data_IF_076039126666
#
_entry.id   IF_076039126666
#
_cell.length_a   1.000
_cell.length_b   1.000
_cell.length_c   1.000
_cell.angle_alpha   90.00
_cell.angle_beta   90.00
_cell.angle_gamma   90.00
#
_symmetry.space_group_name_H-M   'P 1'
#
loop_
_entity.id
_entity.type
_entity.pdbx_description
1 polymer ?
#
# COMPACT_ATOMS: atom_id res chain seq x y z
N UNK A 1 26.96 52.14 -34.36
CA UNK A 1 26.53 51.66 -35.31
C UNK A 1 26.28 49.81 -34.65
N UNK A 2 27.40 49.39 -34.76
CA UNK A 2 27.55 48.09 -34.66
C UNK A 2 27.09 48.22 -32.83
N UNK A 3 27.56 48.36 -31.82
CA UNK A 3 27.17 48.27 -30.48
C UNK A 3 25.99 48.44 -30.24
N UNK A 4 25.19 49.12 -30.82
CA UNK A 4 23.74 49.61 -30.96
C UNK A 4 22.84 48.61 -31.38
N UNK A 5 23.24 48.09 -32.91
CA UNK A 5 22.36 46.94 -33.27
C UNK A 5 22.74 45.82 -32.77
N UNK A 6 24.02 45.65 -31.40
CA UNK A 6 24.17 44.26 -30.93
C UNK A 6 23.29 44.54 -29.40
N UNK A 7 23.18 45.49 -29.32
CA UNK A 7 21.87 45.96 -27.95
C UNK A 7 20.84 45.45 -28.34
N UNK A 8 20.07 46.19 -29.40
CA UNK A 8 18.80 46.19 -29.93
C UNK A 8 18.90 44.39 -30.43
N UNK A 9 19.56 43.57 -30.92
CA UNK A 9 19.64 42.25 -30.99
C UNK A 9 19.22 41.61 -29.66
N UNK A 10 20.15 42.21 -28.48
CA UNK A 10 20.08 41.38 -27.13
C UNK A 10 18.59 41.74 -26.94
N UNK A 11 17.87 42.82 -27.15
CA UNK A 11 16.56 43.39 -26.30
C UNK A 11 15.87 42.77 -27.17
N UNK A 12 15.87 42.16 -28.64
CA UNK A 12 14.85 41.58 -29.15
C UNK A 12 14.99 39.90 -28.72
N UNK A 13 16.05 39.61 -28.76
CA UNK A 13 16.10 38.03 -28.53
C UNK A 13 15.67 38.00 -26.77
N UNK A 14 15.95 39.04 -25.74
CA UNK A 14 15.18 38.89 -24.41
C UNK A 14 14.08 39.06 -24.45
N UNK A 15 13.46 40.35 -25.44
CA UNK A 15 11.54 40.22 -25.92
C UNK A 15 11.00 38.48 -26.31
N UNK A 16 11.80 37.97 -26.93
CA UNK A 16 11.75 36.74 -27.61
C UNK A 16 11.77 35.53 -26.45
N UNK A 17 12.52 35.21 -25.97
CA UNK A 17 12.77 34.49 -24.60
C UNK A 17 11.46 35.25 -23.33
N UNK A 18 11.57 36.27 -23.32
CA UNK A 18 9.96 36.86 -22.04
C UNK A 18 8.66 36.86 -22.45
N UNK A 19 8.51 36.49 -23.86
CA UNK A 19 7.25 36.49 -24.64
C UNK A 19 6.34 35.27 -24.08
N UNK A 20 5.37 35.17 -24.10
CA UNK A 20 4.56 34.11 -23.21
C UNK A 20 4.63 33.19 -23.94
N UNK A 21 4.43 32.80 -25.10
CA UNK A 21 4.16 31.28 -26.19
C UNK A 21 5.33 30.78 -26.41
N UNK A 22 6.83 31.09 -25.76
CA UNK A 22 7.94 30.46 -26.07
C UNK A 22 8.16 30.21 -24.56
N UNK A 23 7.77 30.50 -23.24
CA UNK A 23 7.44 29.95 -22.21
C UNK A 23 6.98 29.12 -21.78
N UNK A 24 5.36 29.22 -22.40
CA UNK A 24 4.40 28.37 -22.66
C UNK A 24 5.00 26.81 -23.35
N UNK A 25 5.61 27.43 -24.93
CA UNK A 25 6.25 26.21 -25.35
C UNK A 25 7.00 25.54 -25.00
N UNK A 26 8.22 26.19 -24.25
CA UNK A 26 8.89 25.66 -23.35
C UNK A 26 8.85 24.30 -22.44
N UNK A 27 7.55 25.13 -21.61
CA UNK A 27 6.76 24.14 -20.44
C UNK A 27 6.24 22.73 -20.73
N UNK A 28 5.50 23.05 -21.63
CA UNK A 28 4.61 22.05 -22.53
C UNK A 28 5.28 20.76 -23.13
N UNK A 29 6.58 21.42 -23.83
CA UNK A 29 7.76 20.46 -24.20
C UNK A 29 8.58 19.40 -23.20
N UNK A 30 8.86 20.34 -22.14
CA UNK A 30 9.42 19.64 -20.61
C UNK A 30 8.45 18.57 -20.04
N UNK A 31 7.24 19.29 -20.16
CA UNK A 31 6.42 18.45 -19.38
C UNK A 31 6.28 17.09 -20.07
N UNK A 32 5.72 17.49 -21.34
CA UNK A 32 5.96 16.12 -22.63
C UNK A 32 6.84 15.33 -22.23
N UNK A 33 8.27 14.97 -22.27
CA UNK A 33 9.07 14.69 -21.80
C UNK A 33 9.16 13.86 -20.64
N UNK A 34 8.43 14.81 -19.37
CA UNK A 34 8.65 14.38 -18.12
C UNK A 34 7.66 13.18 -18.07
N UNK A 35 6.29 13.37 -19.03
CA UNK A 35 5.35 12.37 -18.71
C UNK A 35 5.82 11.09 -19.43
N UNK A 36 6.50 11.14 -20.46
CA UNK A 36 6.81 10.19 -21.51
C UNK A 36 7.84 9.17 -20.92
N UNK A 37 8.61 9.76 -19.78
CA UNK A 37 9.97 9.38 -19.47
C UNK A 37 9.21 8.50 -18.16
N UNK A 38 8.41 9.20 -17.66
CA UNK A 38 7.79 8.69 -15.80
C UNK A 38 7.05 7.34 -16.57
N UNK A 39 6.04 7.74 -17.85
CA UNK A 39 5.26 6.44 -18.19
C UNK A 39 5.97 4.77 -18.71
N UNK A 40 6.97 5.33 -19.32
CA UNK A 40 8.00 4.67 -19.76
C UNK A 40 8.34 3.82 -18.57
N UNK A 41 9.31 4.78 -17.20
CA UNK A 41 9.55 4.50 -15.97
C UNK A 41 8.87 3.72 -15.32
N UNK A 42 7.30 3.89 -15.13
CA UNK A 42 6.30 3.23 -14.32
C UNK A 42 6.37 1.72 -15.12
N UNK A 43 6.41 1.87 -16.50
CA UNK A 43 5.47 0.88 -17.03
C UNK A 43 6.78 -0.38 -16.90
N UNK A 44 7.96 -0.05 -17.13
CA UNK A 44 9.27 -1.34 -17.14
C UNK A 44 8.99 -1.52 -15.37
N UNK A 45 8.43 -0.61 -14.09
CA UNK A 45 9.15 -1.03 -12.64
C UNK A 45 7.65 -1.90 -12.48
N UNK A 46 5.98 -1.83 -13.39
CA UNK A 46 4.90 -2.01 -12.60
C UNK A 46 4.87 -3.35 -12.47
N UNK A 47 5.56 -4.46 -13.56
CA UNK A 47 5.45 -5.71 -13.54
C UNK A 47 6.19 -6.43 -12.07
N UNK A 48 7.41 -5.63 -11.94
CA UNK A 48 7.85 -6.25 -10.62
C UNK A 48 7.07 -5.97 -9.13
N UNK A 49 6.30 -4.63 -9.15
CA UNK A 49 5.98 -4.54 -8.07
C UNK A 49 4.57 -5.01 -8.24
N UNK A 50 3.75 -5.80 -8.94
CA UNK A 50 2.54 -6.50 -8.74
C UNK A 50 2.95 -7.93 -8.83
N UNK A 51 4.52 -8.29 -9.01
CA UNK A 51 4.99 -9.76 -8.73
C UNK A 51 5.07 -9.96 -6.95
N UNK A 52 5.77 -8.79 -7.09
CA UNK A 52 6.37 -8.45 -5.02
C UNK A 52 5.23 -8.52 -3.99
N UNK A 53 4.15 -8.21 -4.66
CA UNK A 53 2.93 -7.45 -4.26
C UNK A 53 2.04 -8.77 -4.20
N UNK A 54 2.13 -9.72 -5.41
CA UNK A 54 1.60 -10.80 -5.08
C UNK A 54 1.83 -11.89 -3.93
N UNK A 55 3.55 -11.98 -4.05
CA UNK A 55 4.07 -12.81 -3.33
C UNK A 55 4.13 -12.48 -1.52
N UNK A 56 4.15 -11.51 -1.36
CA UNK A 56 3.41 -10.84 0.20
C UNK A 56 2.09 -11.48 0.19
N UNK A 57 1.49 -11.20 -0.52
CA UNK A 57 -0.36 -11.20 -0.28
C UNK A 57 -0.57 -12.82 -0.16
N UNK A 58 0.44 -13.82 -0.83
CA UNK A 58 0.40 -15.57 -0.70
C UNK A 58 0.86 -15.49 0.22
N UNK A 59 2.19 -15.03 1.04
CA UNK A 59 2.55 -15.13 2.37
C UNK A 59 1.78 -14.92 2.92
N UNK A 60 0.91 -14.11 3.07
CA UNK A 60 -0.51 -13.17 4.27
C UNK A 60 -0.78 -14.50 4.19
N UNK A 61 -2.22 -14.69 2.71
CA UNK A 61 -2.89 -15.81 2.41
C UNK A 61 -2.47 -17.15 2.72
N UNK A 62 -1.48 -17.91 2.73
CA UNK A 62 -0.54 -19.33 3.66
C UNK A 62 -0.83 -18.90 5.16
N UNK A 63 -0.24 -18.08 5.66
CA UNK A 63 -0.34 -17.54 7.32
C UNK A 63 -1.81 -17.88 7.21
N UNK A 64 -3.02 -16.98 6.93
CA UNK A 64 -4.20 -16.94 7.35
C UNK A 64 -5.11 -18.74 6.88
N UNK A 65 -4.68 -19.29 6.36
CA UNK A 65 -5.36 -20.73 5.48
C UNK A 65 -5.03 -21.61 6.72
N UNK A 66 -3.43 -21.55 7.14
CA UNK A 66 -2.87 -22.38 8.12
C UNK A 66 -3.59 -22.46 10.04
N UNK A 67 -3.79 -20.81 9.72
CA UNK A 67 -4.39 -20.72 10.99
C UNK A 67 -5.64 -21.17 11.04
N UNK A 68 -6.59 -20.45 9.87
CA UNK A 68 -8.14 -21.13 10.39
C UNK A 68 -8.58 -23.08 9.82
N UNK A 69 -7.45 -23.80 9.06
CA UNK A 69 -7.80 -25.02 9.03
C UNK A 69 -7.11 -25.51 10.40
N UNK A 70 -6.14 -25.03 11.04
CA UNK A 70 -5.64 -25.55 12.55
C UNK A 70 -7.10 -25.44 13.22
N UNK A 71 -7.58 -24.30 13.33
CA UNK A 71 -8.61 -23.69 14.21
C UNK A 71 -9.55 -24.66 14.13
N UNK A 72 -9.94 -25.07 12.28
CA UNK A 72 -11.17 -26.26 12.31
C UNK A 72 -10.64 -27.51 12.72
N UNK A 73 -9.89 -28.19 12.71
CA UNK A 73 -9.39 -29.12 12.92
C UNK A 73 -8.98 -29.03 14.80
N UNK A 74 -8.52 -28.20 15.09
CA UNK A 74 -8.72 -28.25 16.76
C UNK A 74 -10.27 -28.22 17.49
N UNK A 75 -11.23 -27.60 16.55
CA UNK A 75 -12.66 -27.74 16.64
C UNK A 75 -13.68 -28.97 16.33
N UNK A 76 -13.18 -29.74 15.47
CA UNK A 76 -13.63 -30.83 15.34
C UNK A 76 -12.70 -32.15 16.22
N UNK A 77 -11.56 -31.91 16.77
CA UNK A 77 -11.27 -33.18 17.71
C UNK A 77 -12.10 -33.01 18.93
N UNK A 78 -12.12 -31.13 19.40
CA UNK A 78 -13.40 -30.94 20.57
C UNK A 78 -14.47 -31.44 21.01
N UNK A 79 -15.55 -31.54 19.23
CA UNK A 79 -16.82 -32.23 19.17
C UNK A 79 -16.46 -33.45 19.56
N UNK A 80 -15.70 -34.06 18.30
CA UNK A 80 -15.79 -35.75 18.89
C UNK A 80 -15.47 -36.03 19.91
N UNK A 81 -14.50 -35.41 20.83
CA UNK A 81 -14.57 -36.06 21.94
C UNK A 81 -15.67 -35.79 23.18
N UNK A 82 -16.00 -34.39 22.72
CA UNK A 82 -17.27 -34.32 23.80
C UNK A 82 -18.48 -35.14 23.18
N UNK A 83 -18.90 -35.58 21.94
CA UNK A 83 -19.44 -36.56 21.53
C UNK A 83 -19.65 -37.90 22.21
N UNK A 84 -17.96 -38.38 22.01
CA UNK A 84 -18.29 -39.62 23.00
C UNK A 84 -18.09 -39.77 24.13
N UNK A 85 -17.86 -38.89 24.99
CA UNK A 85 -18.31 -38.61 26.34
C UNK A 85 -19.67 -38.66 26.84
N UNK A 86 -20.47 -38.07 26.18
CA UNK A 86 -21.94 -37.78 25.73
C UNK A 86 -22.09 -38.96 25.53
N UNK A 87 -21.96 -40.02 24.61
CA UNK A 87 -22.59 -41.01 24.00
C UNK A 87 -22.29 -42.27 25.76
N UNK A 88 -23.63 -42.34 26.08
CA UNK A 88 -24.22 -43.76 26.82
C UNK A 88 -23.51 -45.00 26.05
N UNK A 89 -22.37 -45.19 26.42
CA UNK A 89 -21.97 -46.90 26.46
C UNK A 89 -20.11 -46.80 25.96
N UNK A 90 -19.56 -47.83 27.20
CA UNK A 90 -18.09 -47.93 27.12
C UNK A 90 -17.67 -48.62 25.90
N UNK A 91 -16.78 -47.51 24.86
CA UNK A 91 -15.29 -48.16 24.97
C UNK A 91 -14.56 -46.61 25.03
N UNK A 92 -13.62 -46.82 26.05
CA UNK A 92 -12.86 -45.71 26.39
C UNK A 92 -11.64 -45.57 25.02
N UNK A 93 -11.89 -46.42 24.00
CA UNK A 93 -10.50 -46.76 23.05
C UNK A 93 -10.57 -45.05 21.66
N UNK A 94 -10.59 -44.05 22.61
CA UNK A 94 -9.99 -42.93 22.31
C UNK A 94 -8.96 -43.02 21.40
N UNK A 95 -8.25 -43.30 19.93
CA UNK A 95 -7.62 -43.41 19.67
C UNK A 95 -6.03 -42.88 19.96
N UNK A 96 -4.76 -43.82 20.37
CA UNK A 96 -3.45 -43.08 21.02
C UNK A 96 -3.25 -42.13 19.82
N UNK A 97 -3.33 -41.90 18.74
CA UNK A 97 -3.54 -40.36 18.34
C UNK A 97 -3.90 -39.24 18.88
N UNK A 98 -5.58 -39.50 18.76
CA UNK A 98 -6.69 -38.87 19.27
C UNK A 98 -6.15 -38.05 20.66
N UNK A 99 -5.39 -38.94 21.15
CA UNK A 99 -5.19 -38.51 22.74
C UNK A 99 -4.09 -37.94 22.50
N UNK A 100 -3.13 -37.95 21.83
CA UNK A 100 -1.97 -36.96 21.76
C UNK A 100 -2.34 -35.70 21.16
N UNK A 101 -3.08 -35.78 20.01
CA UNK A 101 -3.33 -34.34 19.35
C UNK A 101 -4.57 -33.45 20.81
N UNK A 102 -5.24 -34.78 21.33
CA UNK A 102 -5.45 -33.41 22.58
C UNK A 102 -4.89 -32.72 23.54
N UNK A 103 -4.12 -33.54 23.72
CA UNK A 103 -3.09 -33.07 24.98
C UNK A 103 -2.09 -31.95 24.31
N UNK A 104 -1.65 -32.06 23.40
CA UNK A 104 -0.98 -31.35 22.65
C UNK A 104 -1.60 -29.98 22.06
N UNK A 105 -3.14 -29.76 22.20
CA UNK A 105 -4.17 -28.83 22.09
C UNK A 105 -4.18 -28.16 23.49
N UNK A 106 -4.33 -28.73 24.86
CA UNK A 106 -3.85 -28.53 26.20
C UNK A 106 -2.99 -27.78 26.34
N UNK A 107 -1.79 -28.41 25.61
CA UNK A 107 -0.47 -27.70 26.30
C UNK A 107 -0.13 -26.37 25.96
N UNK A 108 -0.67 -25.98 24.21
CA UNK A 108 -0.69 -24.92 23.48
C UNK A 108 -1.44 -23.58 24.39
N UNK A 109 -2.97 -24.41 24.98
CA UNK A 109 -3.81 -23.72 25.83
C UNK A 109 -2.78 -23.04 26.87
N UNK A 110 -2.60 -24.12 27.82
CA UNK A 110 -1.48 -23.70 29.05
C UNK A 110 -0.24 -22.22 28.94
N UNK A 111 0.86 -22.57 27.40
CA UNK A 111 1.09 -21.52 27.52
C UNK A 111 0.74 -20.57 26.80
N UNK A 112 -0.48 -20.03 26.59
CA UNK A 112 -1.17 -19.06 26.03
C UNK A 112 -1.42 -18.29 27.66
N UNK A 113 -2.45 -19.45 28.92
CA UNK A 113 -2.44 -18.54 29.94
C UNK A 113 -1.63 -18.51 30.45
N UNK A 114 -0.35 -18.73 30.36
CA UNK A 114 1.20 -18.16 31.14
C UNK A 114 1.89 -17.08 30.41
N UNK A 115 1.50 -17.12 28.86
CA UNK A 115 2.39 -15.22 28.75
C UNK A 115 1.35 -14.59 28.59
N UNK A 116 0.18 -14.48 29.25
CA UNK A 116 -0.96 -13.63 29.15
C UNK A 116 -0.76 -13.23 30.97
N UNK A 117 -0.86 -14.14 31.78
CA UNK A 117 -0.64 -13.90 33.50
C UNK A 117 0.92 -12.78 33.30
N UNK A 118 2.42 -13.37 32.38
CA UNK A 118 3.20 -12.95 32.45
C UNK A 118 3.09 -11.32 31.72
N UNK A 119 2.10 -11.37 31.02
CA UNK A 119 2.16 -9.51 30.00
C UNK A 119 0.69 -8.72 30.95
N UNK A 120 0.27 -9.57 32.08
CA UNK A 120 -0.35 -8.49 32.69
C UNK A 120 -1.83 -8.20 32.10
N UNK A 121 -2.43 -8.88 31.30
CA UNK A 121 -3.23 -8.81 30.49
C UNK A 121 -4.62 -9.81 31.26
N UNK A 122 -5.13 -8.27 32.18
CA UNK A 122 -6.29 -8.64 33.31
C UNK A 122 -7.77 -8.94 32.16
N UNK A 123 -8.13 -8.14 31.24
CA UNK A 123 -8.72 -8.32 30.70
C UNK A 123 -10.05 -9.13 29.62
N UNK A 124 -9.09 -10.63 29.81
CA UNK A 124 -8.95 -11.44 28.92
C UNK A 124 -10.00 -12.56 29.64
N UNK A 125 -11.40 -12.94 28.91
CA UNK A 125 -12.67 -13.77 29.43
C UNK A 125 -12.17 -14.68 28.94
N UNK A 126 -12.48 -15.95 29.76
CA UNK A 126 -12.85 -17.60 28.95
C UNK A 126 -13.54 -17.53 27.69
N UNK A 127 -13.22 -18.19 26.77
CA UNK A 127 -14.08 -18.45 25.18
C UNK A 127 -13.43 -17.05 24.51
N UNK A 128 -12.73 -16.07 24.44
CA UNK A 128 -12.16 -15.13 24.22
C UNK A 128 -10.89 -15.59 23.39
N UNK A 129 -10.18 -16.12 23.70
CA UNK A 129 -8.62 -17.25 22.82
C UNK A 129 -9.07 -17.37 21.25
N UNK A 130 -8.35 -16.49 21.16
CA UNK A 130 -8.26 -17.08 19.29
C UNK A 130 -6.59 -17.87 19.07
N UNK A 131 -7.19 -18.58 18.32
CA UNK A 131 -6.09 -20.43 17.91
C UNK A 131 -4.92 -19.39 17.43
N UNK A 132 -4.49 -18.84 17.05
CA UNK A 132 -3.43 -17.21 15.95
C UNK A 132 -1.77 -18.18 16.14
N UNK A 133 -1.64 -18.73 17.04
CA UNK A 133 -0.26 -19.00 17.33
C UNK A 133 0.43 -20.10 16.92
N UNK A 134 1.26 -19.66 15.53
CA UNK A 134 1.70 -21.17 14.47
C UNK A 134 2.89 -21.45 15.41
N UNK A 135 3.47 -23.03 15.48
CA UNK A 135 4.84 -23.49 16.28
C UNK A 135 5.80 -22.68 15.84
N UNK A 136 7.01 -22.35 16.63
CA UNK A 136 8.07 -21.16 16.29
C UNK A 136 8.73 -21.47 15.18
N UNK A 137 8.91 -22.58 14.79
CA UNK A 137 9.56 -22.74 13.54
C UNK A 137 8.88 -22.18 11.92
N UNK A 138 7.36 -22.72 12.01
CA UNK A 138 6.70 -21.76 11.04
C UNK A 138 6.38 -20.40 11.24
N UNK A 139 6.50 -19.61 12.60
CA UNK A 139 6.70 -18.39 12.42
C UNK A 139 7.98 -17.87 12.46
N UNK A 140 8.84 -18.29 12.43
CA UNK A 140 10.75 -18.04 11.78
C UNK A 140 10.26 -18.06 10.20
N UNK A 141 9.81 -19.16 9.71
CA UNK A 141 9.58 -19.08 8.43
C UNK A 141 8.35 -18.33 7.69
N UNK A 142 7.93 -17.88 8.09
CA UNK A 142 6.81 -16.77 7.63
C UNK A 142 7.53 -15.46 7.67
N UNK A 143 8.14 -14.71 8.84
CA UNK A 143 9.04 -13.73 9.29
C UNK A 143 10.23 -13.88 8.05
N UNK A 144 10.84 -14.83 7.64
CA UNK A 144 11.91 -14.53 6.79
C UNK A 144 11.37 -14.83 5.58
N UNK A 145 10.38 -14.90 5.01
CA UNK A 145 9.66 -15.15 3.65
C UNK A 145 9.22 -13.31 3.39
N UNK A 146 8.71 -13.00 4.58
CA UNK A 146 8.43 -11.63 4.56
C UNK A 146 9.30 -10.36 4.50
N UNK A 147 10.03 -10.46 5.18
CA UNK A 147 11.74 -9.99 5.00
C UNK A 147 12.41 -10.20 3.67
N UNK A 148 12.73 -11.34 3.50
CA UNK A 148 12.78 -11.64 1.48
C UNK A 148 12.02 -10.71 0.51
N UNK A 149 11.22 -10.83 0.50
CA UNK A 149 10.30 -10.19 -0.14
C UNK A 149 10.48 -8.51 0.31
N UNK A 150 10.64 -8.44 1.40
CA UNK A 150 11.04 -6.75 1.65
C UNK A 150 12.46 -6.42 1.05
N UNK A 151 13.39 -7.12 1.33
CA UNK A 151 14.58 -7.02 0.72
C UNK A 151 14.65 -6.91 -0.77
N UNK A 152 13.94 -7.66 -2.00
CA UNK A 152 13.94 -7.41 -3.44
C UNK A 152 12.81 -6.12 -3.22
N UNK A 153 11.80 -5.92 -2.65
CA UNK A 153 11.20 -4.28 -2.55
C UNK A 153 12.02 -3.35 -2.68
N UNK A 154 13.39 -3.16 -2.48
CA UNK A 154 14.33 -1.92 -2.01
C UNK A 154 15.08 -1.45 -3.11
N UNK A 155 15.58 -2.51 -3.95
CA UNK A 155 16.31 -1.88 -4.98
C UNK A 155 15.49 -1.55 -6.35
N UNK A 156 14.15 -1.61 -6.31
CA UNK A 156 13.30 -1.50 -7.85
C UNK A 156 13.59 -0.32 -8.15
N UNK A 157 13.80 1.03 -7.41
CA UNK A 157 14.04 2.19 -7.92
C UNK A 157 15.54 2.68 -7.82
N UNK A 158 16.52 2.03 -7.88
CA UNK A 158 17.94 2.34 -7.27
C UNK A 158 18.64 2.82 -8.79
N UNK A 159 17.86 2.52 -9.67
CA UNK A 159 18.45 2.90 -11.13
C UNK A 159 17.74 3.92 -11.58
N UNK A 160 16.45 4.58 -11.12
CA UNK A 160 15.75 5.62 -11.50
C UNK A 160 15.63 6.73 -10.44
N UNK A 161 15.80 8.43 -11.70
CA UNK A 161 16.06 9.36 -10.88
C UNK A 161 14.66 9.50 -10.07
N UNK A 162 14.84 10.33 -9.10
CA UNK A 162 13.60 10.70 -7.93
C UNK A 162 12.36 11.26 -8.43
N UNK A 163 12.66 12.04 -9.40
CA UNK A 163 11.91 12.82 -9.98
C UNK A 163 10.47 11.52 -10.61
N UNK A 164 11.02 10.17 -10.86
CA UNK A 164 10.26 9.91 -11.69
C UNK A 164 9.72 8.37 -10.57
N UNK A 165 9.92 8.30 -9.49
CA UNK A 165 8.92 7.58 -8.17
C UNK A 165 9.07 8.23 -7.03
N UNK A 166 9.62 9.09 -6.80
CA UNK A 166 8.86 9.95 -5.08
C UNK A 166 7.84 10.48 -5.88
N UNK A 167 6.51 10.12 -4.84
CA UNK A 167 5.14 10.93 -5.03
C UNK A 167 5.01 12.64 -4.95
N UNK A 168 6.08 12.77 -4.31
CA UNK A 168 6.00 14.40 -4.07
C UNK A 168 6.79 14.93 -5.17
N UNK A 169 7.72 14.47 -5.43
CA UNK A 169 8.48 14.94 -6.78
C UNK A 169 7.89 15.23 -8.40
N UNK A 170 7.09 13.83 -8.08
CA UNK A 170 6.33 13.64 -9.31
C UNK A 170 4.92 14.86 -9.21
N UNK A 171 4.10 14.81 -8.05
CA UNK A 171 3.17 15.47 -7.95
C UNK A 171 3.36 17.02 -7.80
N UNK A 172 4.89 17.74 -7.60
CA UNK A 172 4.90 19.01 -7.75
C UNK A 172 5.28 19.42 -9.25
N UNK A 173 5.55 18.63 -10.14
CA UNK A 173 5.31 18.81 -11.59
C UNK A 173 4.02 19.01 -12.32
N UNK A 174 3.25 18.34 -11.44
CA UNK A 174 1.77 18.38 -11.80
C UNK A 174 1.17 19.81 -11.34
N UNK A 175 1.35 20.23 -9.82
CA UNK A 175 1.35 21.40 -9.36
C UNK A 175 1.37 22.66 -10.08
N UNK A 176 2.61 21.87 -10.79
CA UNK A 176 3.70 23.30 -11.57
C UNK A 176 2.65 23.67 -12.68
N UNK A 177 1.91 22.84 -13.39
CA UNK A 177 1.24 22.84 -14.25
C UNK A 177 -0.30 23.72 -13.90
N UNK A 178 -0.80 23.30 -12.62
CA UNK A 178 -1.87 23.57 -12.41
C UNK A 178 -1.70 24.82 -12.11
N UNK A 179 -0.68 25.54 -11.71
CA UNK A 179 -0.79 26.77 -11.22
C UNK A 179 -0.12 27.58 -12.48
N UNK A 180 0.55 27.51 -13.33
CA UNK A 180 1.26 27.98 -14.51
C UNK A 180 0.26 28.02 -15.18
N UNK A 181 -0.64 26.97 -15.93
CA UNK A 181 -1.66 26.95 -17.08
C UNK A 181 -2.72 26.12 -16.55
N UNK A 182 -3.44 26.73 -15.85
CA UNK A 182 -4.60 25.67 -14.99
C UNK A 182 -5.33 25.74 -16.11
N UNK A 183 -6.17 26.41 -17.03
CA UNK A 183 -7.20 25.95 -18.18
C UNK A 183 -6.52 24.49 -18.50
N UNK A 184 -5.28 24.47 -19.07
CA UNK A 184 -4.55 23.33 -19.98
C UNK A 184 -4.13 22.45 -18.89
N UNK A 185 -4.64 22.47 -17.67
CA UNK A 185 -4.31 21.39 -16.98
C UNK A 185 -5.78 20.74 -16.31
N UNK A 186 -6.93 21.30 -16.06
CA UNK A 186 -8.44 20.77 -16.62
C UNK A 186 -8.84 20.72 -17.58
N UNK A 187 -8.70 21.16 -18.69
CA UNK A 187 -8.69 20.51 -19.93
C UNK A 187 -7.89 18.94 -20.96
N UNK A 188 -6.74 18.81 -19.86
CA UNK A 188 -6.20 17.48 -20.21
C UNK A 188 -6.79 16.70 -18.82
N UNK A 189 -7.63 17.04 -18.14
CA UNK A 189 -8.19 16.00 -17.75
C UNK A 189 -7.27 15.09 -16.03
N UNK A 190 -5.90 16.13 -16.18
CA UNK A 190 -4.93 15.38 -15.39
C UNK A 190 -5.49 14.93 -14.05
N UNK A 191 -6.51 15.55 -13.13
CA UNK A 191 -7.13 15.05 -12.21
C UNK A 191 -7.19 13.96 -11.97
N UNK A 192 -7.58 13.00 -13.34
CA UNK A 192 -8.44 11.76 -13.67
C UNK A 192 -6.84 10.60 -13.65
N UNK A 193 -6.11 11.45 -14.59
CA UNK A 193 -4.75 10.69 -14.78
C UNK A 193 -4.12 10.54 -13.57
N UNK A 194 -3.70 11.14 -12.34
CA UNK A 194 -2.97 11.24 -11.18
C UNK A 194 -3.19 9.96 -10.76
N UNK A 195 -4.68 9.29 -9.83
CA UNK A 195 -4.49 8.22 -9.16
C UNK A 195 -4.16 6.96 -10.21
N UNK A 196 -4.33 6.89 -11.80
CA UNK A 196 -3.54 5.68 -12.55
C UNK A 196 -2.05 5.95 -12.74
N UNK A 197 -1.50 7.14 -12.61
CA UNK A 197 0.36 7.73 -12.64
C UNK A 197 0.31 6.66 -10.97
N UNK A 198 -0.12 7.74 -10.22
CA UNK A 198 0.22 7.18 -9.02
C UNK A 198 0.50 5.66 -8.01
N UNK A 199 -0.88 4.67 -8.75
CA UNK A 199 -1.20 3.89 -8.35
C UNK A 199 0.13 2.57 -8.33
N UNK A 200 0.99 2.60 -9.42
CA UNK A 200 2.33 1.73 -8.86
C UNK A 200 2.92 2.45 -7.34
N UNK A 201 3.54 3.18 -7.31
CA UNK A 201 3.99 4.14 -6.64
C UNK A 201 3.50 3.61 -5.27
N UNK A 202 2.32 3.94 -4.54
CA UNK A 202 1.41 4.04 -3.97
C UNK A 202 1.21 2.18 -3.31
N UNK A 203 1.01 1.21 -4.57
CA UNK A 203 1.11 -0.29 -4.15
C UNK A 203 2.47 -0.52 -3.63
N UNK A 204 3.57 -0.19 -4.05
CA UNK A 204 4.90 -0.51 -3.63
C UNK A 204 5.33 0.13 -1.67
N UNK A 205 4.90 1.23 -1.78
CA UNK A 205 4.50 1.66 -0.76
C UNK A 205 3.80 0.88 0.54
N UNK A 206 2.67 0.35 -0.34
CA UNK A 206 1.36 -0.60 0.81
C UNK A 206 1.91 -1.79 1.00
N UNK A 207 2.85 -2.61 0.34
CA UNK A 207 3.34 -3.86 0.16
C UNK A 207 3.40 -4.53 1.45
N UNK A 208 4.35 -3.91 2.29
CA UNK A 208 4.81 -4.32 3.76
C UNK A 208 2.97 -4.35 4.36
N UNK A 209 2.25 -2.96 4.37
CA UNK A 209 0.83 -2.90 5.01
C UNK A 209 -0.13 -3.90 5.22
N UNK A 210 -0.36 -4.57 6.08
CA UNK A 210 -1.49 -5.15 6.70
C UNK A 210 -1.98 -4.52 7.51
N UNK A 211 -3.77 -4.05 6.96
CA UNK A 211 -4.19 -3.80 7.60
C UNK A 211 -4.50 -3.96 9.41
N UNK A 212 -4.72 -5.82 9.38
CA UNK A 212 -5.08 -6.62 10.58
C UNK A 212 -3.87 -6.72 11.37
N UNK A 213 -2.87 -6.22 11.60
CA UNK A 213 -1.99 -6.10 12.27
C UNK A 213 -0.82 -4.91 12.35
N UNK A 214 -1.02 -4.31 11.52
CA UNK A 214 -0.73 -2.72 11.92
C UNK A 214 -1.39 -1.53 12.73
N UNK A 215 -1.12 -0.84 13.10
CA UNK A 215 -1.98 -0.06 13.77
C UNK A 215 -1.27 1.30 13.32
N UNK A 216 -0.56 1.54 11.79
CA UNK A 216 -0.05 2.92 11.49
C UNK A 216 -1.57 3.48 10.37
N UNK A 217 -2.04 4.62 11.24
CA UNK A 217 -3.06 5.69 10.24
C UNK A 217 -2.59 5.78 8.76
N UNK A 218 -3.01 5.37 8.18
CA UNK A 218 -2.88 5.67 6.47
C UNK A 218 -2.25 7.23 6.55
N UNK A 219 -2.87 7.92 7.35
CA UNK A 219 -2.76 9.49 7.30
C UNK A 219 -0.97 9.60 7.40
N UNK A 220 -0.81 8.77 8.28
CA UNK A 220 0.87 9.07 8.73
C UNK A 220 1.77 8.52 7.93
N UNK A 221 1.49 7.93 6.64
CA UNK A 221 2.05 7.71 5.21
C UNK A 221 2.80 8.86 4.29
N UNK A 222 3.96 8.47 4.19
CA UNK A 222 3.96 10.05 3.01
C UNK A 222 3.21 9.83 1.61
N UNK A 223 2.61 8.66 0.86
CA UNK A 223 2.14 9.03 -0.09
C UNK A 223 0.74 9.42 0.47
N UNK A 224 0.08 9.48 1.32
CA UNK A 224 -1.15 9.99 1.78
C UNK A 224 -1.16 11.71 2.06
N UNK A 225 -0.16 11.91 2.96
CA UNK A 225 0.23 13.12 3.03
C UNK A 225 0.56 14.16 1.67
N UNK A 226 1.81 13.24 0.79
CA UNK A 226 1.92 14.39 -0.38
C UNK A 226 0.72 14.33 -1.25
N UNK A 227 -0.38 13.54 -1.50
CA UNK A 227 -1.27 13.58 -1.85
C UNK A 227 -2.64 14.64 -1.16
N UNK A 228 -2.43 14.32 0.38
CA UNK A 228 -3.51 15.18 1.20
C UNK A 228 -2.71 16.98 0.84
N UNK A 229 -1.77 17.20 0.60
CA UNK A 229 -1.00 17.97 0.51
C UNK A 229 -1.49 19.04 -1.16
N UNK A 230 -1.60 17.67 -1.80
CA UNK A 230 -1.40 18.43 -3.05
C UNK A 230 -3.48 18.80 -3.88
N UNK A 231 -3.77 17.85 -2.56
CA UNK A 231 -5.04 18.08 -3.39
C UNK A 231 -6.06 19.55 -2.54
N UNK A 232 -5.21 19.47 -1.21
CA UNK A 232 -5.70 20.75 0.20
C UNK A 232 -5.11 21.58 0.04
N UNK A 233 -4.08 22.37 -0.62
CA UNK A 233 -3.30 22.71 -0.57
C UNK A 233 -4.70 24.35 -0.15
N UNK A 234 -3.71 25.36 0.86
CA UNK A 234 -4.48 26.06 1.47
C UNK A 234 -4.79 27.34 0.16
N UNK A 235 -4.58 27.48 -0.92
CA UNK A 235 -4.69 28.60 -1.71
C UNK A 235 -6.31 28.67 -2.14
N UNK A 236 -6.83 27.78 -2.34
CA UNK A 236 -8.06 27.46 -2.68
C UNK A 236 -9.53 27.73 -1.65
N UNK A 237 -9.46 28.62 -0.89
CA UNK A 237 -11.03 29.04 0.07
C UNK A 237 -11.97 29.88 -0.80
N UNK A 238 -11.95 30.00 -1.95
CA UNK A 238 -12.51 30.88 -2.70
C UNK A 238 -13.75 30.42 -3.76
N UNK A 239 -13.92 29.38 -4.05
CA UNK A 239 -14.03 28.68 -5.25
C UNK A 239 -14.88 27.51 -4.80
N UNK A 240 -16.51 27.36 -5.44
CA UNK A 240 -16.54 25.87 -4.86
C UNK A 240 -16.13 25.01 -4.56
N UNK A 241 -15.94 24.39 -3.57
CA UNK A 241 -14.94 23.13 -2.99
C UNK A 241 -15.56 21.81 -3.56
N UNK A 242 -17.09 21.52 -4.09
CA UNK A 242 -17.63 20.35 -4.14
C UNK A 242 -17.25 19.82 -5.95
N UNK A 243 -16.88 21.28 -6.21
CA UNK A 243 -16.79 20.61 -8.11
C UNK A 243 -15.65 20.07 -8.04
N UNK A 244 -14.76 20.94 -7.50
CA UNK A 244 -13.14 20.40 -7.70
C UNK A 244 -12.32 19.28 -8.30
N UNK A 245 -12.34 18.88 -9.22
CA UNK A 245 -12.00 17.31 -9.72
C UNK A 245 -10.44 17.00 -8.94
N UNK A 246 -9.35 17.73 -8.02
CA UNK A 246 -8.45 17.45 -7.76
C UNK A 246 -8.85 17.06 -6.15
N UNK A 247 -9.87 17.23 -5.70
CA UNK A 247 -10.35 17.41 -4.59
C UNK A 247 -10.62 15.51 -4.42
N UNK A 248 -10.83 14.57 -5.58
CA UNK A 248 -11.51 13.65 -5.45
C UNK A 248 -10.15 13.12 -5.72
N UNK A 249 -8.82 13.56 -5.84
CA UNK A 249 -7.93 12.40 -6.08
C UNK A 249 -7.58 11.59 -5.08
N UNK A 250 -7.11 12.30 -3.80
CA UNK A 250 -7.13 11.19 -2.76
C UNK A 250 -7.95 10.21 -2.68
N UNK A 251 -8.89 10.01 -2.68
CA UNK A 251 -10.41 9.31 -2.99
C UNK A 251 -9.57 8.44 -3.69
N UNK A 252 -9.83 8.91 -5.23
CA UNK A 252 -9.76 8.31 -6.06
C UNK A 252 -8.67 6.71 -6.02
N UNK A 253 -7.23 7.67 -5.64
CA UNK A 253 -5.72 6.88 -4.83
C UNK A 253 -6.70 5.57 -4.31
N UNK A 254 -7.38 5.81 -3.19
CA UNK A 254 -7.67 4.99 -1.82
C UNK A 254 -8.44 3.78 -2.38
N UNK A 255 -9.22 4.43 -3.31
CA UNK A 255 -10.33 3.34 -3.99
C UNK A 255 -9.56 2.36 -4.76
N UNK A 256 -8.53 2.68 -5.55
CA UNK A 256 -7.60 2.05 -6.74
C UNK A 256 -6.39 0.98 -5.83
N UNK A 257 -6.18 1.53 -4.59
CA UNK A 257 -5.41 1.04 -4.06
C UNK A 257 -5.28 0.40 -2.85
N UNK A 258 -5.41 0.75 -1.66
CA UNK A 258 -6.13 0.47 -0.44
C UNK A 258 -7.07 -0.35 -0.49
N UNK A 259 -8.66 -0.01 -0.78
CA UNK A 259 -9.62 -0.92 -1.16
C UNK A 259 -9.14 -2.41 -1.45
N UNK A 260 -8.51 -2.23 -2.98
CA UNK A 260 -8.76 -4.13 -3.32
C UNK A 260 -7.98 -4.80 -2.19
N UNK A 261 -6.97 -4.37 -1.58
CA UNK A 261 -6.07 -4.72 -0.06
C UNK A 261 -6.96 -5.30 0.74
N UNK A 262 -7.92 -4.56 1.26
CA UNK A 262 -8.68 -4.43 2.34
C UNK A 262 -9.81 -5.70 2.03
N UNK A 263 -10.61 -5.41 0.69
CA UNK A 263 -11.58 -6.67 0.35
C UNK A 263 -10.85 -7.70 -0.13
N UNK A 264 -9.80 -8.38 0.07
CA UNK A 264 -9.15 -9.06 -0.72
C UNK A 264 -9.29 -9.37 -1.81
N UNK A 265 -9.93 -8.54 -3.09
CA UNK A 265 -9.83 -8.82 -4.19
C UNK A 265 -8.55 -8.50 -4.74
N UNK A 266 -8.43 -9.90 -5.73
CA UNK A 266 -7.24 -10.71 -6.25
C UNK A 266 -7.11 -9.76 -7.52
N UNK A 267 -8.27 -8.69 -8.41
CA UNK A 267 -8.88 -8.48 -9.65
C UNK A 267 -8.55 -6.50 -9.75
N UNK A 268 -7.35 -6.23 -9.28
CA UNK A 268 -7.05 -4.39 -10.09
C UNK A 268 -5.82 -4.41 -10.69
#
# INVERSE_FOLDING_TARGET
KYTHDLEDAKSALQKLETSTSERSYKFFKEMKVFVENFVDCLNEKIQEIYQLESEMSEILESRSRTLLKRRQDDLQLESTAIQKLAGTGGDNDADEKTKMNLQDLELRRRRRHQKREDSGQKDHHEGMSSDDELPPDQEREYQQNQEDVLLLCKPIFDDVHEDFYQIKNVLAKFHEWRERFPETYYDAYISLCIPKLLGPLVRKQLIDWNPLQDTALLEHMPWYRDLDDFCFSKHEQENNLEDDPDHKVLNAVIEKTVIPKVSGDKHV
#
